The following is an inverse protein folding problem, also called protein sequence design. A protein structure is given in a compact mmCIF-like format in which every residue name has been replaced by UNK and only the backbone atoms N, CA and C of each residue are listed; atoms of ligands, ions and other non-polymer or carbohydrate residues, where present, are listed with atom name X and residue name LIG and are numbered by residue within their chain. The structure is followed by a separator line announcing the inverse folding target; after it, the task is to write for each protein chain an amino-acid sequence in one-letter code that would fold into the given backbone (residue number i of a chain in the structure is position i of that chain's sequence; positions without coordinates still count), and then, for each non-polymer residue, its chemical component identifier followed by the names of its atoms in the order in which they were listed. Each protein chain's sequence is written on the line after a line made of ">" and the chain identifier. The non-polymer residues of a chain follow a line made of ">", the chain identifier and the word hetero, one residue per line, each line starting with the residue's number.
data_IF_899729975623
#
_entry.id   IF_899729975623
#
_cell.length_a   1.000
_cell.length_b   1.000
_cell.length_c   1.000
_cell.angle_alpha   90.00
_cell.angle_beta   90.00
_cell.angle_gamma   90.00
#
_symmetry.space_group_name_H-M   'P 1'
#
loop_
_entity.id
_entity.type
_entity.pdbx_description
1 polymer ?
#
# COMPACT_ATOMS: atom_id res chain seq x y z
N UNK A 1 19.01 4.84 -75.34
CA UNK A 1 18.29 4.11 -73.92
C UNK A 1 19.05 3.17 -73.77
N UNK A 2 19.92 3.15 -72.38
CA UNK A 2 20.63 1.66 -72.26
C UNK A 2 20.35 2.01 -70.66
N UNK A 3 20.10 1.39 -69.78
CA UNK A 3 19.94 1.60 -68.07
C UNK A 3 21.20 0.78 -68.34
N UNK A 4 22.09 2.04 -67.20
CA UNK A 4 22.94 0.85 -66.41
C UNK A 4 22.69 1.47 -65.07
N UNK A 5 22.65 -0.01 -64.27
CA UNK A 5 22.49 -0.29 -63.18
C UNK A 5 23.32 0.44 -62.26
N UNK A 6 22.95 1.21 -60.94
CA UNK A 6 23.26 1.74 -59.91
C UNK A 6 24.28 0.47 -59.25
N UNK A 7 25.07 0.65 -58.39
CA UNK A 7 26.21 0.08 -57.80
C UNK A 7 25.43 0.66 -55.96
N UNK A 8 25.30 -0.67 -55.49
CA UNK A 8 25.10 -0.73 -53.33
C UNK A 8 25.62 -0.04 -53.04
N UNK A 9 25.36 1.23 -52.63
CA UNK A 9 26.13 1.63 -51.27
C UNK A 9 26.57 0.89 -50.10
N UNK A 10 28.30 0.76 -49.74
CA UNK A 10 28.42 0.28 -48.63
C UNK A 10 27.72 0.16 -47.46
N UNK A 11 26.83 -0.27 -46.72
CA UNK A 11 26.45 -0.21 -45.39
C UNK A 11 27.28 -0.08 -44.37
N UNK A 12 27.67 1.11 -43.68
CA UNK A 12 28.33 1.54 -42.72
C UNK A 12 27.30 0.67 -41.29
N UNK A 13 28.76 -0.35 -40.60
CA UNK A 13 28.08 -0.95 -40.06
C UNK A 13 27.62 -0.02 -38.62
N UNK A 14 26.95 0.08 -38.05
CA UNK A 14 26.32 0.99 -36.70
C UNK A 14 27.34 0.43 -35.49
N UNK A 15 28.06 1.48 -34.49
CA UNK A 15 29.25 1.25 -33.90
C UNK A 15 29.37 0.73 -32.93
N UNK A 16 30.10 -0.29 -32.35
CA UNK A 16 30.94 -0.90 -31.23
C UNK A 16 30.06 -0.62 -29.33
N UNK A 17 29.08 0.42 -29.73
CA UNK A 17 28.50 0.62 -28.19
C UNK A 17 27.91 -0.71 -27.05
N UNK A 18 27.79 -1.46 -27.62
CA UNK A 18 26.69 -2.79 -27.43
C UNK A 18 27.70 -3.69 -26.56
N UNK A 19 28.64 -4.66 -27.28
CA UNK A 19 29.89 -5.28 -26.30
C UNK A 19 30.19 -4.27 -25.29
N UNK A 20 30.85 -3.42 -25.09
CA UNK A 20 31.23 -2.93 -24.16
C UNK A 20 30.31 -2.76 -22.92
N UNK A 21 29.22 -2.75 -22.96
CA UNK A 21 28.46 -2.27 -22.08
C UNK A 21 27.89 -3.56 -21.50
N UNK A 22 27.69 -4.62 -22.09
CA UNK A 22 27.44 -5.94 -22.25
C UNK A 22 28.66 -6.46 -20.67
N UNK A 23 29.79 -6.73 -21.03
CA UNK A 23 31.29 -7.02 -20.92
C UNK A 23 31.22 -6.58 -19.41
N UNK A 24 30.55 -5.17 -19.09
CA UNK A 24 30.68 -4.39 -17.92
C UNK A 24 29.52 -4.81 -17.24
N UNK A 25 28.60 -5.24 -17.59
CA UNK A 25 27.42 -5.54 -16.59
C UNK A 25 27.53 -7.11 -16.50
N UNK A 26 28.36 -7.93 -17.04
CA UNK A 26 28.40 -9.34 -16.69
C UNK A 26 29.62 -9.22 -15.59
N UNK A 27 30.56 -8.58 -16.03
CA UNK A 27 31.55 -8.27 -14.56
C UNK A 27 30.81 -7.64 -13.17
N UNK A 28 30.00 -6.78 -12.92
CA UNK A 28 29.07 -6.28 -12.04
C UNK A 28 28.46 -7.82 -11.40
N UNK A 29 27.56 -8.50 -12.47
CA UNK A 29 26.68 -9.15 -11.88
C UNK A 29 28.10 -10.63 -11.00
N UNK A 30 29.00 -10.75 -11.55
CA UNK A 30 30.11 -11.72 -10.81
C UNK A 30 30.43 -11.37 -9.90
N UNK A 31 30.83 -10.06 -9.30
CA UNK A 31 30.99 -8.92 -8.30
C UNK A 31 30.16 -9.29 -7.65
N UNK A 32 28.63 -9.19 -7.91
CA UNK A 32 27.48 -9.04 -6.76
C UNK A 32 27.25 -10.94 -6.47
N UNK A 33 28.02 -11.68 -7.36
CA UNK A 33 27.15 -13.18 -6.87
C UNK A 33 28.58 -13.41 -5.90
N UNK A 34 29.61 -13.05 -5.92
CA UNK A 34 31.20 -12.99 -5.24
C UNK A 34 30.63 -12.43 -4.03
N UNK A 35 30.37 -11.18 -3.77
CA UNK A 35 29.73 -10.62 -2.57
C UNK A 35 29.05 -11.48 -2.08
N UNK A 36 27.60 -11.13 -2.59
CA UNK A 36 26.53 -12.02 -1.73
C UNK A 36 26.75 -13.20 -1.09
N UNK A 37 27.98 -14.66 -1.87
CA UNK A 37 27.75 -15.70 -1.23
C UNK A 37 29.00 -15.53 0.13
N UNK A 38 29.82 -14.86 -0.09
CA UNK A 38 30.59 -14.35 0.88
C UNK A 38 30.24 -14.00 2.26
N UNK A 39 28.91 -13.06 2.35
CA UNK A 39 28.45 -12.60 3.04
C UNK A 39 27.29 -13.44 3.52
N UNK A 40 26.51 -14.08 2.79
CA UNK A 40 25.90 -15.03 2.98
C UNK A 40 26.37 -16.28 4.11
N UNK A 41 27.66 -16.85 3.33
CA UNK A 41 28.27 -17.88 4.12
C UNK A 41 28.70 -17.26 5.45
N UNK A 42 29.02 -15.78 5.69
CA UNK A 42 29.43 -15.40 7.06
C UNK A 42 28.53 -15.39 8.16
N UNK A 43 26.91 -14.93 7.50
CA UNK A 43 25.53 -15.04 8.31
C UNK A 43 25.26 -16.80 8.57
N UNK A 44 25.45 -17.69 7.72
CA UNK A 44 25.27 -18.62 8.40
C UNK A 44 25.78 -19.66 9.25
N UNK A 45 27.66 -19.50 9.11
CA UNK A 45 28.03 -19.51 9.87
C UNK A 45 27.84 -18.88 11.40
N UNK A 46 27.89 -17.86 11.23
CA UNK A 46 27.49 -16.89 12.86
C UNK A 46 26.16 -17.02 13.14
N UNK A 47 24.98 -17.38 12.98
CA UNK A 47 23.44 -17.87 13.05
C UNK A 47 23.17 -18.69 13.00
N UNK A 48 23.75 -19.50 11.90
CA UNK A 48 23.28 -21.06 11.82
C UNK A 48 22.09 -20.57 10.66
N UNK A 49 21.39 -21.35 9.87
CA UNK A 49 20.39 -21.22 8.58
C UNK A 49 18.78 -21.05 9.27
N UNK A 50 18.82 -22.04 10.17
CA UNK A 50 17.11 -21.58 11.05
C UNK A 50 17.24 -20.31 11.95
N UNK A 51 18.08 -19.94 12.14
CA UNK A 51 18.07 -18.27 12.40
C UNK A 51 17.99 -17.13 11.43
N UNK A 52 18.22 -17.41 10.33
CA UNK A 52 18.36 -16.48 9.50
C UNK A 52 16.60 -16.03 9.20
N UNK A 53 16.10 -15.52 10.03
CA UNK A 53 14.83 -14.74 9.77
C UNK A 53 14.90 -13.27 9.43
N UNK A 54 14.71 -13.35 8.00
CA UNK A 54 15.00 -11.77 7.19
C UNK A 54 13.19 -11.63 7.45
N UNK A 55 13.06 -10.22 7.14
CA UNK A 55 11.94 -9.41 7.38
C UNK A 55 10.90 -10.23 6.26
N UNK A 56 8.97 -10.46 6.68
CA UNK A 56 8.21 -10.55 5.67
C UNK A 56 8.22 -9.62 4.48
N UNK A 57 8.25 -8.30 4.94
CA UNK A 57 7.71 -6.87 3.97
C UNK A 57 9.26 -6.39 3.71
N UNK A 58 9.71 -6.42 2.75
CA UNK A 58 11.07 -4.88 2.38
C UNK A 58 10.06 -4.17 1.20
N UNK A 59 10.54 -2.32 1.81
CA UNK A 59 10.14 -1.53 1.15
C UNK A 59 11.38 -0.75 1.04
N UNK A 60 11.64 -0.66 -0.28
CA UNK A 60 12.80 0.08 -0.96
C UNK A 60 12.65 1.44 -1.34
N UNK A 61 13.06 2.38 -0.21
CA UNK A 61 12.46 3.44 -0.38
C UNK A 61 13.38 4.51 -1.13
N UNK A 62 13.54 4.79 -2.72
CA UNK A 62 13.58 5.47 -3.23
C UNK A 62 12.99 6.65 -3.30
N UNK A 63 13.78 8.15 -3.42
CA UNK A 63 13.52 9.35 -3.58
C UNK A 63 14.55 10.16 -4.18
N UNK A 64 14.72 11.19 -5.09
CA UNK A 64 15.05 12.15 -5.45
C UNK A 64 15.56 13.19 -4.48
N UNK A 65 17.20 13.96 -4.45
CA UNK A 65 17.01 14.43 -3.51
C UNK A 65 16.26 15.66 -3.02
N UNK A 66 15.36 16.08 -1.96
CA UNK A 66 14.06 17.34 -1.73
C UNK A 66 12.61 16.34 -2.27
N UNK A 67 12.77 14.79 -2.28
CA UNK A 67 11.38 14.20 -2.76
C UNK A 67 10.65 14.42 -1.39
N UNK A 68 11.12 14.85 -0.56
CA UNK A 68 11.09 14.40 0.95
C UNK A 68 10.40 12.77 1.69
N UNK A 69 11.38 12.12 1.23
CA UNK A 69 11.81 10.55 1.84
C UNK A 69 11.46 10.95 3.30
N UNK A 70 12.40 11.35 4.05
CA UNK A 70 12.16 11.18 5.47
C UNK A 70 11.06 12.01 6.44
N UNK A 71 10.28 13.01 5.37
CA UNK A 71 8.64 13.29 5.97
C UNK A 71 7.95 12.74 5.86
N UNK A 72 8.03 11.64 4.48
CA UNK A 72 7.13 10.84 4.38
C UNK A 72 7.16 9.17 5.07
N UNK A 73 8.58 9.40 5.10
CA UNK A 73 8.93 7.74 5.71
C UNK A 73 8.02 6.73 7.14
N UNK A 74 7.83 8.35 7.81
CA UNK A 74 6.94 7.46 9.08
C UNK A 74 5.43 7.31 8.78
N UNK A 75 4.80 8.34 7.38
CA UNK A 75 3.27 8.00 7.58
C UNK A 75 3.52 6.90 6.62
N UNK A 76 4.40 6.40 5.53
CA UNK A 76 4.44 4.89 4.77
C UNK A 76 4.56 4.16 5.75
N UNK A 77 5.09 3.91 6.86
CA UNK A 77 5.45 2.75 8.18
C UNK A 77 3.93 2.81 8.44
N UNK A 78 3.37 4.04 9.07
CA UNK A 78 1.98 4.01 9.72
C UNK A 78 1.03 3.21 8.53
N UNK A 79 1.03 3.95 7.12
CA UNK A 79 0.48 3.02 6.35
C UNK A 79 0.22 1.48 6.34
N UNK A 80 1.66 1.34 6.42
CA UNK A 80 1.46 -0.27 6.23
C UNK A 80 1.79 -0.76 7.34
N UNK A 81 1.21 -0.47 8.38
CA UNK A 81 1.34 -1.24 9.87
C UNK A 81 2.71 -1.66 10.16
N UNK A 82 3.88 -0.82 9.93
CA UNK A 82 4.78 -1.22 9.90
C UNK A 82 5.61 -0.43 11.44
N UNK A 83 6.13 -1.17 12.09
CA UNK A 83 6.46 -0.35 13.70
C UNK A 83 8.15 -0.31 13.87
N UNK A 84 8.73 -1.15 13.61
CA UNK A 84 10.83 -0.60 13.69
C UNK A 84 11.04 0.84 12.78
N UNK A 85 12.22 1.25 13.42
CA UNK A 85 12.58 2.32 12.25
C UNK A 85 13.12 2.14 11.31
N UNK A 86 12.99 3.42 10.09
CA UNK A 86 13.47 2.75 8.86
C UNK A 86 15.30 2.81 9.08
N UNK A 87 15.51 2.04 7.94
CA UNK A 87 16.83 1.61 8.18
C UNK A 87 17.34 2.58 7.13
N UNK A 88 17.98 3.78 7.79
CA UNK A 88 18.68 4.97 6.36
C UNK A 88 20.66 4.22 6.31
N UNK A 89 20.34 3.41 5.20
CA UNK A 89 21.89 2.40 4.78
C UNK A 89 23.03 3.34 5.31
N UNK A 90 22.96 5.18 5.13
CA UNK A 90 24.24 5.69 5.39
C UNK A 90 24.30 6.09 7.05
N UNK A 91 23.64 6.00 7.75
CA UNK A 91 23.96 5.66 8.95
C UNK A 91 24.25 4.70 9.71
N UNK A 92 24.03 3.30 8.91
CA UNK A 92 25.16 2.26 9.32
C UNK A 92 26.73 2.21 8.91
N UNK A 93 26.83 2.93 8.27
CA UNK A 93 28.01 3.15 7.54
C UNK A 93 28.71 4.57 8.38
N UNK A 94 28.69 4.44 10.14
CA UNK A 94 29.13 5.44 10.11
C UNK A 94 29.86 4.82 11.63
N UNK A 95 30.19 3.52 12.00
CA UNK A 95 31.11 3.12 12.84
C UNK A 95 32.28 2.92 12.74
N UNK A 96 33.56 3.00 13.94
CA UNK A 96 34.46 3.78 14.39
C UNK A 96 35.35 2.73 12.82
N UNK A 97 34.97 1.48 12.69
CA UNK A 97 36.09 0.76 11.38
C UNK A 97 35.77 1.48 10.32
N UNK A 98 34.04 1.77 10.34
CA UNK A 98 33.60 2.60 8.58
C UNK A 98 34.52 4.07 8.43
N UNK A 99 34.36 4.49 9.65
CA UNK A 99 35.30 5.79 9.85
C UNK A 99 36.58 5.37 9.17
N UNK A 100 37.28 4.79 9.71
CA UNK A 100 38.36 4.66 9.49
C UNK A 100 39.17 4.55 7.56
N UNK A 101 38.15 3.69 7.40
CA UNK A 101 38.41 2.95 5.72
C UNK A 101 37.80 4.62 5.00
N UNK A 102 36.90 5.69 5.38
CA UNK A 102 36.55 6.55 4.98
C UNK A 102 37.65 8.09 5.19
N UNK A 103 38.63 8.21 6.15
CA UNK A 103 40.00 8.59 6.61
C UNK A 103 40.63 8.19 6.05
N UNK A 104 40.75 7.01 5.40
CA UNK A 104 42.10 6.68 5.08
C UNK A 104 41.87 6.54 3.23
N UNK A 105 41.04 7.42 3.22
CA UNK A 105 40.82 7.65 1.70
C UNK A 105 40.08 6.58 0.56
N UNK A 106 39.66 5.21 1.72
CA UNK A 106 38.82 4.06 1.50
C UNK A 106 36.80 4.46 1.10
N UNK A 107 36.31 4.31 -0.22
CA UNK A 107 35.24 4.08 -0.33
C UNK A 107 34.71 2.55 0.54
N UNK A 108 33.54 3.18 1.56
CA UNK A 108 32.56 1.91 1.91
C UNK A 108 32.17 1.62 0.77
N UNK A 109 33.13 -0.23 0.39
CA UNK A 109 32.22 -1.19 -0.92
C UNK A 109 31.32 -1.76 -0.43
N UNK A 110 30.18 -2.14 -1.38
CA UNK A 110 29.19 -2.99 -1.86
C UNK A 110 28.92 -4.36 -0.82
N UNK A 111 30.22 -4.45 -0.88
CA UNK A 111 30.43 -6.11 -0.06
C UNK A 111 29.93 -5.11 1.49
N UNK A 112 30.59 -4.00 2.62
CA UNK A 112 30.58 -3.83 3.73
C UNK A 112 28.90 -3.21 3.82
N UNK A 113 28.38 -2.39 2.59
CA UNK A 113 26.71 -2.04 2.64
C UNK A 113 26.11 -3.45 2.97
N UNK A 114 26.22 -4.42 2.22
CA UNK A 114 25.49 -5.85 2.08
C UNK A 114 25.76 -6.61 3.61
N UNK A 115 26.54 -6.33 4.05
CA UNK A 115 26.77 -7.59 4.94
C UNK A 115 26.74 -6.63 6.40
N UNK A 116 26.31 -5.68 6.37
CA UNK A 116 25.70 -4.76 7.67
C UNK A 116 24.10 -4.36 7.53
N UNK A 117 23.72 -4.57 6.65
CA UNK A 117 22.15 -3.96 5.91
C UNK A 117 21.66 -5.57 6.14
N UNK A 118 21.96 -7.26 5.61
CA UNK A 118 21.35 -8.04 6.37
C UNK A 118 21.97 -8.32 7.35
N UNK A 119 22.67 -8.13 8.53
CA UNK A 119 22.87 -8.32 9.62
C UNK A 119 21.48 -7.70 10.38
N UNK A 120 21.44 -5.97 9.92
CA UNK A 120 20.68 -5.71 10.35
C UNK A 120 18.96 -5.90 10.69
N UNK A 121 19.14 -6.48 8.91
CA UNK A 121 17.96 -7.33 8.99
C UNK A 121 16.95 -8.35 9.94
N UNK A 122 18.25 -9.07 10.19
CA UNK A 122 17.79 -10.28 11.13
C UNK A 122 17.13 -9.65 12.71
N UNK A 123 17.22 -8.69 13.02
CA UNK A 123 17.14 -7.94 14.04
C UNK A 123 15.66 -8.48 14.21
N UNK A 124 14.69 -9.21 15.28
CA UNK A 124 13.56 -9.31 15.71
C UNK A 124 12.96 -8.33 15.36
N UNK A 125 13.22 -7.23 15.55
CA UNK A 125 12.13 -5.82 15.08
C UNK A 125 11.60 -5.60 13.99
N UNK A 126 12.55 -5.92 12.87
CA UNK A 126 12.19 -5.96 11.33
C UNK A 126 11.25 -7.43 11.18
N UNK A 127 10.91 -8.17 11.67
CA UNK A 127 10.31 -9.61 11.43
C UNK A 127 9.17 -9.37 10.40
N UNK A 128 8.43 -7.98 11.15
CA UNK A 128 7.82 -7.63 9.92
C UNK A 128 7.10 -7.24 8.86
N UNK A 129 8.28 -6.15 8.92
CA UNK A 129 8.90 -6.09 7.82
C UNK A 129 10.15 -4.59 8.15
N UNK A 130 10.15 -3.92 7.32
CA UNK A 130 11.60 -3.21 6.91
C UNK A 130 11.59 -2.35 5.98
N UNK A 131 11.21 -1.05 6.43
CA UNK A 131 11.83 0.29 5.21
C UNK A 131 13.66 0.43 4.91
N UNK A 132 14.16 0.32 3.83
CA UNK A 132 15.45 0.37 3.51
C UNK A 132 15.19 1.55 2.62
N UNK A 133 16.11 2.90 3.43
CA UNK A 133 16.17 4.25 2.72
C UNK A 133 18.10 4.45 2.31
N UNK A 134 17.78 4.52 1.24
CA UNK A 134 18.91 4.97 0.33
C UNK A 134 20.23 3.39 -0.34
N UNK A 135 18.87 2.16 0.06
CA UNK A 135 19.21 0.87 -0.85
C UNK A 135 18.22 0.41 -1.64
N UNK A 136 19.01 -0.17 -2.94
CA UNK A 136 19.88 0.03 -3.98
C UNK A 136 20.30 1.08 -3.82
N UNK A 137 21.72 1.46 -4.67
CA UNK A 137 22.28 2.39 -5.11
C UNK A 137 23.33 2.01 -6.20
N UNK A 138 23.48 0.79 -6.66
CA UNK A 138 24.40 0.17 -7.48
C UNK A 138 23.42 -0.88 -7.93
N UNK A 139 24.16 -1.52 -9.29
CA UNK A 139 23.91 -2.22 -10.07
C UNK A 139 23.90 -4.01 -9.20
N UNK A 140 25.48 -3.44 -8.91
CA UNK A 140 25.96 -4.51 -7.37
C UNK A 140 24.57 -4.94 -6.55
N UNK A 141 24.15 -3.82 -5.88
CA UNK A 141 23.66 -4.71 -4.69
C UNK A 141 22.02 -4.59 -5.18
N UNK A 142 21.56 -4.13 -6.46
CA UNK A 142 20.46 -4.62 -7.02
C UNK A 142 20.64 -6.32 -7.14
N UNK A 143 21.30 -6.22 -7.90
CA UNK A 143 22.11 -8.27 -7.68
C UNK A 143 21.82 -8.84 -6.70
N UNK A 144 22.74 -8.40 -5.67
CA UNK A 144 22.84 -9.19 -4.19
C UNK A 144 21.23 -8.74 -3.38
N UNK A 145 19.81 -8.00 -3.65
CA UNK A 145 18.85 -7.65 -3.87
C UNK A 145 17.98 -8.86 -4.18
N UNK A 146 18.39 -9.33 -5.31
CA UNK A 146 17.86 -10.29 -6.08
C UNK A 146 17.91 -11.69 -5.35
N UNK A 147 19.46 -11.90 -5.33
CA UNK A 147 19.50 -12.87 -4.78
C UNK A 147 19.64 -13.28 -3.01
N UNK A 148 19.44 -12.05 -1.95
CA UNK A 148 18.66 -12.23 -0.72
C UNK A 148 17.22 -12.62 -0.82
N UNK A 149 16.47 -12.48 -2.38
CA UNK A 149 14.92 -12.76 -2.51
C UNK A 149 14.88 -14.35 -2.65
N UNK A 150 15.59 -15.14 -3.95
CA UNK A 150 15.79 -16.00 -3.97
C UNK A 150 16.33 -17.19 -2.83
N UNK A 151 17.05 -16.36 -2.11
CA UNK A 151 17.54 -17.35 -0.30
C UNK A 151 16.26 -17.11 0.25
N UNK A 152 16.07 -16.12 0.46
CA UNK A 152 14.49 -16.35 1.19
C UNK A 152 12.96 -17.27 0.87
N UNK A 153 12.89 -17.36 -0.35
CA UNK A 153 12.25 -18.30 -0.72
C UNK A 153 12.54 -19.92 -0.96
N UNK A 154 14.03 -20.22 -1.06
CA UNK A 154 15.03 -20.98 -0.70
C UNK A 154 14.69 -21.62 0.91
N UNK A 155 14.81 -20.98 1.96
CA UNK A 155 14.61 -21.46 3.59
C UNK A 155 13.29 -21.58 3.05
N UNK A 156 11.98 -20.30 3.13
CA UNK A 156 11.17 -20.91 2.98
C UNK A 156 10.77 -22.35 2.03
N UNK A 157 10.59 -22.71 1.15
CA UNK A 157 10.86 -24.05 0.37
C UNK A 157 11.34 -25.22 1.63
N UNK A 158 12.35 -25.53 2.17
CA UNK A 158 13.31 -26.19 2.73
C UNK A 158 12.68 -26.21 3.93
N UNK A 159 11.90 -24.82 4.90
CA UNK A 159 11.31 -25.58 6.56
C UNK A 159 9.81 -25.33 6.06
N UNK A 160 9.39 -25.45 5.01
CA UNK A 160 7.84 -25.38 4.87
C UNK A 160 6.75 -26.41 5.64
N UNK A 161 7.72 -27.81 6.25
CA UNK A 161 7.14 -28.98 6.47
C UNK A 161 7.88 -29.22 7.89
N UNK A 162 8.05 -27.92 8.54
CA UNK A 162 9.10 -28.26 9.76
C UNK A 162 8.14 -27.42 10.53
N UNK A 163 8.64 -27.29 12.00
CA UNK A 163 8.20 -26.47 13.08
C UNK A 163 8.57 -25.18 12.77
N UNK A 164 9.80 -24.98 12.22
CA UNK A 164 10.63 -23.43 11.84
C UNK A 164 9.44 -23.13 10.70
N UNK A 165 8.35 -23.22 9.83
CA UNK A 165 7.67 -22.59 8.61
C UNK A 165 6.78 -21.12 9.35
N UNK A 166 6.53 -20.79 10.17
CA UNK A 166 6.11 -19.78 10.71
C UNK A 166 7.12 -18.31 10.41
N UNK A 167 8.56 -18.86 10.77
CA UNK A 167 9.78 -17.99 10.73
C UNK A 167 9.75 -17.60 9.27
N UNK A 168 9.71 -18.43 8.54
CA UNK A 168 10.17 -18.35 7.13
C UNK A 168 8.73 -18.14 6.56
N UNK A 169 8.48 -17.25 6.20
CA UNK A 169 7.32 -16.57 5.49
C UNK A 169 7.33 -15.69 3.49
N UNK A 170 6.48 -15.96 3.22
CA UNK A 170 6.64 -15.20 2.08
C UNK A 170 7.23 -14.27 1.48
N UNK A 171 8.33 -13.75 1.34
CA UNK A 171 8.97 -12.17 1.14
C UNK A 171 8.20 -11.58 0.16
N UNK A 172 7.77 -10.40 0.78
CA UNK A 172 7.05 -9.63 0.13
C UNK A 172 8.41 -8.27 -0.36
N UNK A 173 8.65 -7.53 -1.44
CA UNK A 173 9.67 -6.72 -1.65
C UNK A 173 8.76 -5.96 -2.64
N UNK A 174 8.68 -4.18 -2.15
CA UNK A 174 7.91 -3.02 -2.64
C UNK A 174 9.36 -1.91 -3.02
N UNK A 175 9.47 -1.47 -4.31
CA UNK A 175 9.95 -0.78 -4.47
C UNK A 175 8.81 1.14 -4.66
N UNK A 176 9.22 2.10 -3.54
CA UNK A 176 8.59 2.88 -3.34
C UNK A 176 9.24 4.16 -3.99
N UNK A 177 9.22 4.92 -5.03
CA UNK A 177 9.53 5.85 -6.02
C UNK A 177 9.20 6.79 -5.37
N UNK A 178 9.45 7.91 -4.79
CA UNK A 178 9.06 9.31 -4.57
C UNK A 178 9.51 9.94 -5.57
N UNK A 179 8.85 10.79 -6.50
CA UNK A 179 9.26 11.11 -7.59
C UNK A 179 8.97 12.73 -7.47
N UNK A 180 9.84 13.68 -7.89
CA UNK A 180 9.91 15.26 -8.27
C UNK A 180 10.74 15.60 -9.25
N UNK A 181 10.22 16.69 -9.92
CA UNK A 181 10.96 16.78 -11.57
C UNK A 181 12.63 17.74 -10.56
N UNK A 182 13.41 17.84 -11.56
CA UNK A 182 14.40 18.60 -11.12
C UNK A 182 14.42 19.86 -10.66
N UNK A 183 13.39 20.95 -11.24
CA UNK A 183 13.02 22.45 -10.75
C UNK A 183 12.92 22.20 -9.36
N UNK A 184 11.58 21.38 -8.99
CA UNK A 184 11.35 21.59 -7.40
C UNK A 184 12.07 21.00 -6.86
N UNK A 185 12.93 19.66 -6.90
CA UNK A 185 14.27 18.94 -6.29
C UNK A 185 14.98 20.02 -5.29
N UNK A 186 15.81 21.30 -6.88
CA UNK A 186 16.91 21.86 -6.66
C UNK A 186 16.00 23.31 -5.75
N UNK A 187 14.81 23.81 -5.85
CA UNK A 187 14.00 24.60 -5.24
C UNK A 187 14.05 23.91 -3.91
N UNK A 188 13.11 22.75 -3.12
CA UNK A 188 13.41 22.54 -2.01
C UNK A 188 14.67 22.27 -1.31
N UNK A 189 15.79 21.91 -2.41
CA UNK A 189 17.13 21.77 -1.66
C UNK A 189 17.46 22.80 -0.94
N UNK A 190 17.42 24.05 -1.80
CA UNK A 190 18.28 25.50 -1.55
C UNK A 190 16.97 26.19 -0.40
N UNK A 191 15.48 25.73 -0.70
CA UNK A 191 14.87 26.43 0.28
C UNK A 191 15.21 25.89 1.93
N UNK A 192 15.29 24.47 1.85
CA UNK A 192 15.84 23.83 3.18
C UNK A 192 17.37 24.95 3.61
N UNK A 193 18.08 24.92 2.64
CA UNK A 193 19.77 25.24 3.11
C UNK A 193 19.22 27.02 3.42
N UNK A 194 18.44 27.70 3.00
CA UNK A 194 18.20 29.12 3.73
C UNK A 194 17.20 28.82 4.97
N UNK A 195 16.35 27.75 5.14
CA UNK A 195 16.19 27.59 6.58
C UNK A 195 16.82 27.46 7.59
N UNK A 196 17.74 26.36 6.77
CA UNK A 196 18.58 25.60 8.03
C UNK A 196 20.19 26.62 8.35
N UNK A 197 20.02 27.87 7.72
CA UNK A 197 21.18 28.85 7.74
C UNK A 197 20.44 29.84 9.06
N UNK A 198 19.01 30.40 8.76
CA UNK A 198 18.24 31.10 9.25
C UNK A 198 18.22 30.44 10.68
N UNK A 199 18.00 29.27 10.80
CA UNK A 199 17.62 28.41 11.90
C UNK A 199 19.14 29.00 12.58
N UNK A 200 20.19 28.34 12.16
CA UNK A 200 21.25 28.20 12.84
C UNK A 200 22.02 29.27 13.39
N UNK A 201 21.98 30.74 12.79
CA UNK A 201 22.01 32.10 13.01
C UNK A 201 21.15 32.39 14.17
N UNK A 202 19.80 31.95 14.33
CA UNK A 202 18.79 31.86 15.60
C UNK A 202 19.19 31.75 17.07
N UNK A 203 19.93 30.12 16.81
CA UNK A 203 20.67 29.19 17.73
C UNK A 203 21.91 30.07 18.51
N UNK A 204 23.07 30.48 17.71
CA UNK A 204 23.81 31.03 17.65
C UNK A 204 23.37 32.68 18.32
N UNK A 205 22.58 32.96 18.22
CA UNK A 205 21.97 34.25 18.60
C UNK A 205 21.28 34.90 20.18
N UNK A 206 20.92 33.41 20.62
CA UNK A 206 20.01 33.07 21.34
C UNK A 206 21.09 32.07 22.47
N UNK A 207 21.88 31.30 22.22
CA UNK A 207 22.12 29.61 22.99
C UNK A 207 20.73 28.92 23.10
N UNK A 208 19.65 28.62 22.63
CA UNK A 208 18.72 28.13 22.79
C UNK A 208 18.87 27.61 21.45
N UNK A 209 19.12 25.82 21.66
CA UNK A 209 18.74 24.89 20.66
C UNK A 209 19.85 24.26 19.94
N UNK A 210 19.89 22.98 19.35
CA UNK A 210 21.29 22.39 18.99
C UNK A 210 21.92 23.13 17.21
N UNK A 211 23.06 22.98 16.95
CA UNK A 211 23.43 23.34 15.10
C UNK A 211 22.96 22.71 14.64
N UNK A 212 22.30 22.76 13.53
CA UNK A 212 21.42 21.50 12.34
C UNK A 212 22.81 21.59 11.26
N UNK A 213 23.26 20.69 10.69
CA UNK A 213 24.13 20.59 10.18
C UNK A 213 23.81 20.95 8.44
N UNK A 214 24.63 22.23 7.92
CA UNK A 214 24.68 21.84 6.76
C UNK A 214 24.86 21.49 5.25
N UNK A 215 24.64 21.53 4.24
CA UNK A 215 24.78 20.60 3.33
C UNK A 215 25.43 21.67 2.26
N UNK A 216 26.13 20.97 1.90
CA UNK A 216 26.88 22.14 0.55
C UNK A 216 26.00 22.12 -0.55
N UNK A 217 25.38 20.80 -1.01
CA UNK A 217 24.13 20.87 -2.03
C UNK A 217 23.02 21.38 -1.33
N UNK A 218 22.68 22.33 -0.83
CA UNK A 218 21.78 23.07 -0.15
C UNK A 218 21.96 24.58 -0.34
N UNK A 219 23.15 24.90 -0.60
CA UNK A 219 23.74 25.98 -0.81
C UNK A 219 24.08 26.83 -2.25
N UNK A 220 24.59 25.46 -2.80
CA UNK A 220 24.90 25.58 -4.16
C UNK A 220 24.04 25.00 -5.45
N UNK A 221 23.02 26.09 -6.42
CA UNK A 221 22.18 25.66 -7.06
C UNK A 221 23.27 23.89 -7.94
N UNK A 222 23.96 24.83 -8.36
CA UNK A 222 24.89 23.84 -9.00
C UNK A 222 25.04 22.38 -8.17
N UNK A 223 25.61 22.49 -7.42
CA UNK A 223 25.63 21.42 -6.35
C UNK A 223 24.29 19.95 -6.34
N UNK A 224 23.43 21.14 -6.16
CA UNK A 224 22.11 19.99 -6.08
C UNK A 224 21.67 19.56 -7.21
N UNK A 225 21.70 20.07 -8.33
CA UNK A 225 21.83 20.09 -9.73
C UNK A 225 22.43 18.22 -10.02
N UNK A 226 23.68 18.50 -9.55
CA UNK A 226 24.64 17.48 -9.97
C UNK A 226 24.09 16.34 -9.16
N UNK A 227 23.20 16.60 -7.86
CA UNK A 227 23.24 15.87 -6.66
C UNK A 227 21.96 14.97 -7.43
N UNK A 228 21.18 15.37 -7.91
CA UNK A 228 19.85 15.49 -8.62
C UNK A 228 20.25 14.09 -10.02
N UNK A 229 20.99 14.46 -11.01
CA UNK A 229 21.30 14.09 -11.95
C UNK A 229 22.18 12.85 -11.55
N UNK A 230 23.12 12.60 -10.34
CA UNK A 230 23.49 11.02 -9.71
C UNK A 230 22.62 10.56 -9.56
N UNK A 231 21.79 11.13 -8.60
CA UNK A 231 20.11 10.28 -8.33
C UNK A 231 19.66 9.51 -9.75
N UNK A 232 19.28 10.38 -10.60
CA UNK A 232 18.58 9.77 -11.95
C UNK A 232 19.47 8.72 -13.06
N UNK A 233 20.82 8.92 -12.68
CA UNK A 233 21.83 8.04 -13.67
C UNK A 233 21.96 6.99 -12.67
N UNK A 234 22.25 7.00 -11.38
CA UNK A 234 22.50 5.78 -10.60
C UNK A 234 21.85 4.72 -10.07
N UNK A 235 20.75 5.85 -9.14
CA UNK A 235 20.33 5.24 -7.95
C UNK A 235 18.46 4.87 -8.99
N UNK A 236 17.72 5.72 -9.85
CA UNK A 236 16.63 5.70 -10.35
C UNK A 236 17.08 4.26 -11.25
N UNK A 237 17.94 4.17 -12.30
CA UNK A 237 18.76 3.18 -13.03
C UNK A 237 18.34 1.72 -12.16
N UNK A 238 19.10 1.53 -11.39
CA UNK A 238 19.35 0.96 -10.65
C UNK A 238 17.60 0.38 -9.64
N UNK A 239 16.94 1.32 -9.35
CA UNK A 239 15.69 0.55 -8.67
C UNK A 239 14.73 0.19 -9.75
N UNK A 240 14.56 1.15 -11.15
CA UNK A 240 14.27 0.19 -12.28
C UNK A 240 13.89 -0.90 -12.69
N UNK A 241 15.51 -1.37 -12.66
CA UNK A 241 15.89 -2.37 -13.39
C UNK A 241 14.89 -3.32 -12.64
N UNK A 242 15.12 -3.41 -11.38
CA UNK A 242 13.92 -4.19 -10.25
C UNK A 242 12.63 -4.56 -10.64
N UNK A 243 12.01 -3.52 -10.95
CA UNK A 243 10.76 -3.26 -11.48
C UNK A 243 9.74 -4.86 -12.36
N UNK A 244 10.89 -5.65 -13.04
CA UNK A 244 10.37 -6.89 -13.34
C UNK A 244 10.60 -7.69 -12.59
N UNK A 245 10.83 -7.69 -11.48
CA UNK A 245 11.03 -8.86 -10.15
C UNK A 245 10.30 -8.67 -9.19
N UNK A 246 10.18 -7.23 -8.36
CA UNK A 246 9.45 -6.75 -7.30
C UNK A 246 8.20 -5.76 -7.60
N UNK A 247 7.63 -5.57 -7.12
CA UNK A 247 6.12 -4.35 -7.17
C UNK A 247 6.87 -3.09 -6.79
N UNK A 248 6.63 -2.17 -8.10
CA UNK A 248 6.94 -0.71 -8.20
C UNK A 248 6.22 -0.07 -7.94
N UNK A 249 6.08 0.87 -7.49
CA UNK A 249 5.40 1.99 -6.80
C UNK A 249 5.69 2.85 -7.44
N UNK A 250 5.20 4.06 -8.25
CA UNK A 250 6.03 5.45 -8.76
C UNK A 250 4.97 6.43 -8.55
N UNK A 251 5.25 7.37 -7.08
CA UNK A 251 4.39 8.11 -6.53
C UNK A 251 5.28 9.39 -6.87
N UNK A 252 4.01 10.20 -6.97
CA UNK A 252 3.91 11.75 -7.58
C UNK A 252 4.37 12.60 -5.80
N UNK A 253 5.64 12.87 -5.55
CA UNK A 253 5.46 13.81 -4.43
C UNK A 253 6.02 15.38 -4.79
N UNK A 254 5.00 15.54 -5.78
CA UNK A 254 5.22 16.88 -6.48
C UNK A 254 3.81 17.67 -5.43
N UNK A 255 3.87 19.37 -5.29
CA UNK A 255 3.17 19.31 -4.42
C UNK A 255 3.38 19.40 -2.82
N UNK A 256 2.13 19.78 -2.13
CA UNK A 256 1.76 20.01 -0.66
C UNK A 256 1.98 18.65 -0.29
N UNK A 257 2.70 18.58 1.07
CA UNK A 257 2.23 17.50 2.20
C UNK A 257 1.34 16.24 1.97
N UNK A 258 -0.38 17.06 2.22
CA UNK A 258 -1.15 16.38 2.22
C UNK A 258 -1.56 15.77 0.79
N UNK A 259 -1.08 16.62 -0.58
CA UNK A 259 -1.41 15.42 -1.51
C UNK A 259 -0.80 14.51 -1.98
N UNK A 260 1.05 15.20 -1.55
CA UNK A 260 1.95 13.83 -1.68
C UNK A 260 1.35 12.55 -0.24
N UNK A 261 0.68 12.45 0.58
CA UNK A 261 0.34 11.33 1.36
C UNK A 261 -0.84 10.69 0.75
N UNK A 262 -1.77 11.63 -0.12
CA UNK A 262 -2.87 11.09 -0.87
C UNK A 262 -2.14 10.40 -1.78
N UNK A 263 -1.37 10.23 -2.72
CA UNK A 263 -0.86 10.25 -3.66
C UNK A 263 -0.19 8.63 -2.94
N UNK A 264 0.93 8.63 -1.92
CA UNK A 264 0.92 7.40 -1.21
C UNK A 264 0.22 6.28 -0.97
N UNK A 265 -1.13 6.75 -0.53
CA UNK A 265 -2.48 5.98 -0.08
C UNK A 265 -3.23 5.57 -1.16
N UNK A 266 -3.13 6.40 -2.75
CA UNK A 266 -3.91 5.72 -3.54
C UNK A 266 -2.94 4.66 -4.46
N UNK A 267 -1.80 4.92 -4.51
CA UNK A 267 -1.15 3.94 -5.05
C UNK A 267 -1.16 2.71 -4.11
N UNK A 268 -0.86 2.73 -3.11
CA UNK A 268 -0.43 1.40 -1.89
C UNK A 268 -2.32 0.89 -2.25
N UNK A 269 -3.40 1.55 -2.07
CA UNK A 269 -4.77 0.67 -2.21
C UNK A 269 -5.06 -0.08 -3.43
N UNK A 270 -4.53 0.63 -4.53
CA UNK A 270 -4.60 0.01 -5.58
C UNK A 270 -3.85 -1.98 -5.53
N UNK A 271 -2.72 -2.17 -4.74
CA UNK A 271 -1.96 -3.18 -5.04
C UNK A 271 -2.69 -4.15 -3.96
N UNK A 272 -3.45 -3.87 -3.02
CA UNK A 272 -3.71 -5.14 -1.55
C UNK A 272 -4.21 -6.14 -2.58
N UNK A 273 -4.89 -6.45 -3.35
CA UNK A 273 -5.56 -7.52 -4.03
C UNK A 273 -4.20 -8.13 -4.58
N UNK A 274 -3.03 -7.81 -4.78
CA UNK A 274 -1.58 -8.24 -5.16
C UNK A 274 -0.61 -9.08 -4.42
N UNK A 275 -0.66 -8.63 -3.33
CA UNK A 275 -0.20 -8.82 -2.02
C UNK A 275 -0.19 -10.26 -1.52
N UNK A 276 -1.35 -10.77 -1.60
CA UNK A 276 -2.06 -12.31 -1.05
C UNK A 276 -1.18 -12.94 -1.50
N UNK A 277 -0.49 -14.56 -1.13
CA UNK A 277 -0.29 -15.22 -1.43
C UNK A 277 -1.35 -15.77 -2.98
N UNK A 278 -1.04 -16.46 -3.79
CA UNK A 278 -1.78 -17.13 -4.94
C UNK A 278 -2.83 -17.19 -4.38
N UNK A 279 -2.60 -18.70 -3.92
CA UNK A 279 -4.13 -19.51 -3.05
C UNK A 279 -4.91 -18.24 -2.38
N UNK A 280 -4.11 -17.63 -1.85
CA UNK A 280 -5.36 -16.63 -0.69
C UNK A 280 -5.72 -15.61 -1.97
N UNK A 281 -4.88 -15.19 -2.71
CA UNK A 281 -5.73 -13.92 -3.44
C UNK A 281 -6.97 -14.94 -4.38
N UNK A 282 -6.58 -16.15 -4.97
CA UNK A 282 -8.02 -16.88 -5.42
C UNK A 282 -9.30 -17.31 -4.39
N UNK A 283 -8.72 -17.82 -3.33
CA UNK A 283 -9.74 -17.51 -1.76
C UNK A 283 -10.67 -16.18 -2.29
N UNK A 284 -10.31 -14.95 -2.18
CA UNK A 284 -10.78 -13.87 -1.91
C UNK A 284 -11.31 -13.18 -2.97
N UNK A 285 -10.60 -12.83 -4.61
CA UNK A 285 -11.06 -12.62 -5.61
C UNK A 285 -12.49 -12.66 -5.76
N UNK A 286 -12.90 -13.83 -5.76
CA UNK A 286 -14.77 -14.11 -5.56
C UNK A 286 -15.63 -12.98 -5.18
N UNK A 287 -14.93 -12.13 -3.93
CA UNK A 287 -16.01 -11.30 -3.67
C UNK A 287 -15.18 -9.81 -3.82
N UNK A 288 -16.27 -8.94 -4.45
CA UNK A 288 -16.19 -7.82 -4.64
C UNK A 288 -15.65 -7.01 -3.79
N UNK A 289 -14.72 -5.96 -4.30
CA UNK A 289 -13.74 -4.85 -3.45
C UNK A 289 -14.99 -4.34 -3.01
N UNK A 290 -14.95 -3.54 -1.78
CA UNK A 290 -16.07 -2.50 -1.42
C UNK A 290 -16.29 -1.16 -2.45
N UNK A 291 -14.99 -0.72 -2.60
CA UNK A 291 -15.08 0.45 -3.63
C UNK A 291 -15.75 0.20 -5.39
N UNK A 292 -15.50 -1.23 -5.57
CA UNK A 292 -16.70 -1.75 -7.24
C UNK A 292 -17.76 -2.32 -6.59
N UNK A 293 -17.98 -2.30 -5.61
CA UNK A 293 -19.74 -2.42 -5.15
C UNK A 293 -20.48 -0.98 -5.46
N UNK A 294 -19.83 0.33 -4.99
CA UNK A 294 -20.09 1.81 -5.16
C UNK A 294 -20.58 1.91 -6.57
N UNK A 295 -19.60 2.10 -7.26
CA UNK A 295 -18.92 2.45 -8.37
C UNK A 295 -20.27 2.16 -9.57
N UNK A 296 -20.63 1.34 -9.54
CA UNK A 296 -21.97 1.28 -10.17
C UNK A 296 -23.28 1.12 -9.57
N UNK A 297 -23.96 0.96 -8.08
CA UNK A 297 -24.81 0.83 -7.29
C UNK A 297 -26.00 1.31 -7.51
N UNK A 298 -25.78 2.91 -8.08
CA UNK A 298 -26.64 3.61 -9.07
C UNK A 298 -27.43 3.37 -9.61
N UNK A 299 -26.63 2.86 -11.05
CA UNK A 299 -27.22 2.29 -12.18
C UNK A 299 -28.03 0.84 -12.39
N UNK A 300 -27.41 0.80 -10.92
CA UNK A 300 -27.73 -0.99 -10.58
C UNK A 300 -28.96 -0.92 -9.81
N UNK A 301 -29.39 0.22 -9.23
CA UNK A 301 -30.39 0.71 -8.25
C UNK A 301 -31.74 0.79 -8.99
N UNK A 302 -31.56 1.88 -9.85
CA UNK A 302 -32.32 2.17 -11.39
C UNK A 302 -33.31 1.46 -11.97
N UNK A 303 -32.06 0.32 -12.73
CA UNK A 303 -32.56 -0.99 -13.13
C UNK A 303 -33.34 -1.70 -12.48
N UNK A 304 -32.91 -2.04 -11.04
CA UNK A 304 -33.52 -2.80 -10.35
C UNK A 304 -35.59 -2.03 -10.28
N UNK A 305 -35.36 -1.02 -9.66
CA UNK A 305 -36.62 -0.53 -9.42
C UNK A 305 -37.30 -0.48 -11.21
N UNK A 306 -37.08 -0.28 -12.29
CA UNK A 306 -37.60 -0.37 -13.75
C UNK A 306 -38.26 -1.54 -13.58
N UNK A 307 -37.39 -2.62 -13.52
CA UNK A 307 -37.76 -3.93 -13.66
C UNK A 307 -38.76 -4.86 -12.48
N UNK A 308 -39.13 -4.09 -11.34
CA UNK A 308 -39.65 -3.86 -10.38
C UNK A 308 -41.36 -3.92 -11.06
N UNK A 309 -40.92 -2.72 -11.39
CA UNK A 309 -42.53 -1.72 -12.20
C UNK A 309 -42.95 -2.12 -13.05
N UNK A 310 -42.02 -3.08 -13.93
CA UNK A 310 -42.50 -4.09 -14.90
C UNK A 310 -42.86 -5.12 -15.13
N UNK A 311 -41.93 -5.96 -14.03
CA UNK A 311 -42.03 -7.80 -13.88
C UNK A 311 -43.14 -8.18 -12.92
N UNK A 312 -43.03 -7.10 -11.84
CA UNK A 312 -43.78 -7.28 -10.04
C UNK A 312 -44.47 -6.39 -9.87
N UNK A 313 -45.19 -5.70 -10.57
CA UNK A 313 -46.09 -4.26 -10.73
C UNK A 313 -46.93 -4.52 -9.62
N UNK A 314 -47.72 -5.79 -9.22
CA UNK A 314 -48.84 -5.92 -8.01
C UNK A 314 -47.95 -5.69 -6.49
N UNK A 315 -47.02 -6.45 -6.60
CA UNK A 315 -45.80 -6.13 -5.26
C UNK A 315 -45.44 -5.42 -5.21
N UNK A 316 -44.32 -4.82 -6.08
CA UNK A 316 -43.86 -3.52 -6.12
C UNK A 316 -44.76 -1.64 -5.39
N UNK A 317 -46.27 -1.91 -6.31
CA UNK A 317 -47.00 -1.01 -5.79
C UNK A 317 -47.36 -1.80 -3.93
N UNK A 318 -48.12 -2.88 -3.85
CA UNK A 318 -48.12 -2.64 -2.59
C UNK A 318 -47.04 -2.78 -1.26
N UNK A 319 -45.73 -2.77 -1.74
CA UNK A 319 -45.06 -2.33 -0.98
C UNK A 319 -44.91 -0.53 -1.24
N UNK A 320 -44.97 -0.36 -1.99
CA UNK A 320 -45.22 1.43 -1.61
C UNK A 320 -46.07 1.41 -0.62
N UNK A 321 -47.29 1.23 -1.07
CA UNK A 321 -49.03 1.26 -0.29
C UNK A 321 -48.20 0.89 1.16
N UNK A 322 -47.84 -0.54 1.48
CA UNK A 322 -47.04 -0.23 3.17
C UNK A 322 -46.19 0.86 3.03
N UNK A 323 -45.34 1.39 2.60
CA UNK A 323 -44.79 2.17 3.06
C UNK A 323 -45.15 3.13 3.27
N UNK A 324 -46.39 4.14 2.46
CA UNK A 324 -46.65 4.91 2.86
C UNK A 324 -47.93 5.20 3.75
N UNK A 325 -48.16 4.13 4.23
CA UNK A 325 -49.61 3.94 5.00
C UNK A 325 -49.08 3.82 6.43
N UNK A 326 -47.96 2.68 6.41
CA UNK A 326 -47.61 2.01 8.09
C UNK A 326 -45.95 2.83 8.33
N UNK A 327 -45.60 3.33 7.70
CA UNK A 327 -44.00 2.99 7.70
C UNK A 327 -43.74 4.65 7.65
N UNK A 328 -44.28 5.51 7.13
CA UNK A 328 -43.92 6.61 6.87
C UNK A 328 -44.41 7.93 7.70
N UNK A 329 -45.67 7.32 8.43
CA UNK A 329 -46.37 8.14 9.62
C UNK A 329 -45.43 8.10 10.78
N UNK A 330 -44.62 6.72 11.05
CA UNK A 330 -43.43 6.76 12.01
C UNK A 330 -42.29 7.30 11.67
N UNK A 331 -41.67 7.65 10.32
CA UNK A 331 -40.67 8.12 9.59
C UNK A 331 -40.46 9.40 10.59
N UNK A 332 -41.93 10.68 9.60
CA UNK A 332 -42.16 11.76 9.60
C UNK A 332 -42.22 12.00 11.41
N UNK A 333 -42.76 10.92 12.26
CA UNK A 333 -42.65 11.68 13.40
C UNK A 333 -41.24 11.33 14.49
N UNK A 334 -40.25 11.10 13.64
CA UNK A 334 -38.78 10.47 13.78
C UNK A 334 -37.78 11.51 13.29
N UNK A 335 -38.46 12.85 12.44
CA UNK A 335 -37.62 13.68 11.50
C UNK A 335 -36.63 14.56 12.39
N UNK A 336 -36.93 14.52 13.84
CA UNK A 336 -35.96 15.36 14.79
C UNK A 336 -34.54 14.23 14.78
N UNK A 337 -34.94 13.07 15.23
CA UNK A 337 -34.09 12.19 15.86
C UNK A 337 -33.15 11.83 14.23
N UNK A 338 -33.94 11.87 13.49
CA UNK A 338 -32.74 11.11 11.86
C UNK A 338 -33.01 9.60 12.15
N UNK A 339 -33.46 8.68 12.63
CA UNK A 339 -34.18 7.73 12.86
C UNK A 339 -35.11 6.77 13.22
N UNK A 340 -35.72 6.13 12.67
CA UNK A 340 -36.86 5.38 13.05
C UNK A 340 -36.80 3.87 13.10
N UNK A 341 -37.05 2.90 14.17
CA UNK A 341 -37.42 1.92 14.29
C UNK A 341 -39.12 1.13 14.25
N UNK A 342 -38.79 0.26 13.25
CA UNK A 342 -40.53 -0.42 12.64
C UNK A 342 -40.16 -1.72 13.75
N UNK A 343 -41.29 -1.94 14.32
CA UNK A 343 -41.48 -4.22 14.33
C UNK A 343 -42.80 -3.84 13.64
N UNK A 344 -42.84 -5.04 12.61
CA UNK A 344 -43.99 -5.51 12.07
C UNK A 344 -44.17 -7.03 11.75
N UNK A 345 -45.05 -7.51 12.08
CA UNK A 345 -45.84 -8.89 11.52
C UNK A 345 -46.84 -9.15 10.08
N UNK A 346 -46.43 -7.65 9.08
CA UNK A 346 -47.44 -7.70 8.12
C UNK A 346 -46.50 -8.70 6.98
N UNK A 347 -47.83 -9.71 6.46
CA UNK A 347 -47.09 -10.35 5.38
C UNK A 347 -46.79 -9.88 4.10
N UNK A 348 -46.88 -8.48 3.49
CA UNK A 348 -46.65 -7.72 2.52
C UNK A 348 -44.93 -7.82 2.54
N UNK A 349 -44.18 -8.48 3.72
CA UNK A 349 -42.74 -8.15 3.44
C UNK A 349 -42.25 -10.13 3.87
N UNK A 350 -42.75 -10.85 3.69
CA UNK A 350 -42.77 -12.74 3.61
C UNK A 350 -41.77 -12.71 2.51
N UNK A 351 -41.62 -12.34 1.33
CA UNK A 351 -40.84 -12.58 0.08
C UNK A 351 -39.92 -11.76 0.00
N UNK A 352 -38.93 -12.06 -0.37
CA UNK A 352 -37.26 -11.82 -0.22
C UNK A 352 -36.72 -10.78 -1.60
N UNK A 353 -37.91 -10.71 -2.26
CA UNK A 353 -38.10 -9.94 -3.30
C UNK A 353 -38.83 -8.84 -2.90
N UNK A 354 -39.69 -8.68 -1.29
CA UNK A 354 -40.85 -7.51 -1.27
C UNK A 354 -39.61 -7.09 0.18
N UNK A 355 -38.62 -7.35 0.56
CA UNK A 355 -37.72 -7.20 1.29
C UNK A 355 -36.60 -6.01 0.66
N UNK A 356 -36.26 -6.53 -0.55
CA UNK A 356 -35.14 -5.60 -1.76
C UNK A 356 -36.36 -4.57 -2.40
N UNK A 357 -37.59 -4.94 -2.38
CA UNK A 357 -38.10 -3.53 -3.07
C UNK A 357 -38.51 -2.12 -1.89
N UNK A 358 -38.25 -3.00 -0.77
CA UNK A 358 -38.14 -1.58 0.16
C UNK A 358 -36.89 -1.15 0.75
N UNK A 359 -35.98 -2.21 0.59
CA UNK A 359 -34.81 -1.44 1.03
C UNK A 359 -34.18 -0.37 -0.73
N UNK A 360 -34.77 -0.95 -1.82
CA UNK A 360 -34.61 -0.05 -2.75
C UNK A 360 -35.19 1.08 -3.03
N UNK A 361 -36.52 1.23 -2.81
CA UNK A 361 -37.68 1.87 -2.36
C UNK A 361 -37.15 3.20 -1.64
N UNK A 362 -36.31 2.91 -0.53
CA UNK A 362 -36.22 3.72 0.61
C UNK A 362 -34.51 4.60 0.01
N UNK A 363 -33.78 3.50 -0.14
CA UNK A 363 -32.62 4.17 -1.22
C UNK A 363 -32.41 5.24 -1.83
N UNK A 364 -33.63 4.82 -3.12
CA UNK A 364 -33.76 5.67 -3.75
C UNK A 364 -34.60 7.49 -3.61
N UNK A 365 -35.08 6.97 -2.02
CA UNK A 365 -35.53 8.50 -1.79
C UNK A 365 -34.41 8.78 -0.71
N UNK A 366 -33.46 8.37 -0.84
CA UNK A 366 -32.10 9.24 0.25
C UNK A 366 -32.11 8.63 1.31
N UNK A 367 -33.23 7.75 2.01
CA UNK A 367 -32.89 6.95 3.08
C UNK A 367 -31.85 5.90 3.45
N UNK A 368 -31.65 5.58 4.19
CA UNK A 368 -30.49 4.20 4.95
C UNK A 368 -31.10 3.24 5.48
N UNK A 369 -32.15 1.88 4.80
CA UNK A 369 -32.96 1.03 5.37
C UNK A 369 -32.09 -0.20 5.75
N UNK A 370 -32.41 -1.09 6.48
CA UNK A 370 -31.58 -2.18 6.76
C UNK A 370 -32.95 -2.87 7.83
N UNK A 371 -33.03 -4.39 7.13
CA UNK A 371 -34.49 -5.30 7.67
C UNK A 371 -33.78 -6.43 7.91
N UNK A 372 -34.34 -6.97 9.23
CA UNK A 372 -34.12 -7.74 9.90
C UNK A 372 -35.21 -8.77 10.12
N UNK A 373 -35.60 -10.53 10.00
CA UNK A 373 -36.48 -11.22 10.76
C UNK A 373 -36.04 -11.79 11.30
N UNK A 374 -37.20 -11.50 12.73
CA UNK A 374 -36.94 -12.32 13.98
C UNK A 374 -37.64 -13.78 14.06
N UNK A 375 -37.39 -14.92 13.89
CA UNK A 375 -38.12 -15.92 14.05
C UNK A 375 -38.45 -16.12 15.55
N UNK A 376 -39.63 -15.91 16.53
CA UNK A 376 -40.20 -16.37 17.34
C UNK A 376 -40.59 -17.36 17.74
N UNK A 377 -39.60 -18.67 18.47
CA UNK A 377 -41.10 -19.55 18.80
C UNK A 377 -42.30 -19.97 19.77
N UNK A 378 -43.56 -19.58 20.16
CA UNK A 378 -44.20 -19.23 20.83
C UNK A 378 -44.82 -20.48 21.15
N UNK A 379 -44.80 -21.15 22.31
CA UNK A 379 -45.31 -22.33 22.83
C UNK A 379 -47.27 -21.89 23.16
N UNK A 380 -47.64 -22.98 22.23
CA UNK A 380 -48.84 -22.82 21.88
C UNK A 380 -50.01 -24.06 22.83
N UNK A 381 -49.03 -25.22 22.87
CA UNK A 381 -49.75 -26.48 23.67
C UNK A 381 -49.06 -27.08 24.00
N UNK A 382 -49.06 -27.68 25.74
CA UNK A 382 -48.32 -28.90 26.14
C UNK A 382 -49.00 -30.24 25.97
N UNK A 383 -48.28 -31.19 25.07
CA UNK A 383 -48.21 -32.07 25.78
C UNK A 383 -47.94 -32.81 26.75
N UNK A 384 -49.24 -33.32 27.39
CA UNK A 384 -49.59 -33.86 28.27
C UNK A 384 -48.63 -35.17 28.74
N UNK A 385 -49.18 -35.82 27.62
CA UNK A 385 -48.38 -37.55 27.40
C UNK A 385 -47.23 -37.75 27.12
N UNK A 386 -46.43 -36.54 26.24
CA UNK A 386 -44.78 -36.69 25.12
C UNK A 386 -44.73 -35.62 26.17
N UNK A 387 -45.13 -34.92 26.92
CA UNK A 387 -43.92 -34.01 27.15
C UNK A 387 -43.54 -33.03 26.06
N UNK A 388 -44.13 -32.86 24.68
CA UNK A 388 -43.59 -31.70 23.89
C UNK A 388 -44.31 -30.82 23.72
N UNK A 389 -43.56 -29.58 23.92
CA UNK A 389 -44.45 -28.38 23.63
C UNK A 389 -44.60 -28.19 22.15
N UNK A 390 -45.67 -27.76 21.36
CA UNK A 390 -45.97 -27.20 20.05
C UNK A 390 -45.94 -25.88 20.14
N UNK A 391 -44.86 -25.46 19.17
CA UNK A 391 -44.94 -23.88 19.12
C UNK A 391 -45.32 -23.44 17.88
N UNK A 392 -45.98 -22.18 17.91
CA UNK A 392 -45.99 -21.69 16.39
C UNK A 392 -44.82 -20.58 16.44
N UNK A 393 -44.59 -20.59 15.00
CA UNK A 393 -43.37 -19.29 14.88
C UNK A 393 -44.19 -18.23 14.41
N UNK A 394 -44.15 -16.94 15.27
CA UNK A 394 -44.32 -15.61 15.24
C UNK A 394 -42.86 -15.00 14.18
N UNK A 395 -43.15 -14.26 13.05
CA UNK A 395 -42.16 -13.83 12.26
C UNK A 395 -42.34 -12.12 12.55
N UNK A 396 -41.36 -11.46 13.12
CA UNK A 396 -41.41 -9.97 13.32
C UNK A 396 -39.93 -9.27 12.67
N UNK A 397 -40.40 -9.03 11.65
CA UNK A 397 -39.48 -7.91 10.74
C UNK A 397 -39.09 -7.04 11.28
N UNK A 398 -37.80 -6.67 11.86
CA UNK A 398 -37.40 -5.61 12.08
C UNK A 398 -36.49 -4.26 11.18
N UNK A 399 -37.20 -3.19 10.79
CA UNK A 399 -36.69 -2.10 10.00
C UNK A 399 -36.19 -0.99 10.66
N UNK A 400 -35.01 -0.61 10.31
CA UNK A 400 -34.36 0.27 10.78
C UNK A 400 -34.07 1.34 9.43
N UNK A 401 -34.74 2.60 9.89
CA UNK A 401 -34.82 3.38 8.38
C UNK A 401 -33.75 4.54 9.10
N UNK A 402 -32.77 5.39 8.31
CA UNK A 402 -31.81 6.11 8.93
C UNK A 402 -31.90 7.47 8.18
N UNK A 403 -31.84 8.55 8.18
CA UNK A 403 -32.17 9.64 7.41
C UNK A 403 -31.39 11.44 8.29
N UNK A 404 -31.30 11.93 7.31
CA UNK A 404 -30.90 13.47 8.11
C UNK A 404 -31.82 14.07 9.26
N UNK A 405 -31.51 13.98 10.35
CA UNK A 405 -32.86 14.74 11.22
C UNK A 405 -32.08 16.38 11.00
N UNK A 406 -33.68 16.78 11.65
CA UNK A 406 -33.58 18.09 11.77
C UNK A 406 -33.09 18.60 12.38
N UNK A 407 -32.20 20.18 12.62
CA UNK A 407 -31.66 20.66 13.51
C UNK A 407 -32.69 21.34 14.66
N UNK A 408 -32.93 21.39 15.79
CA UNK A 408 -33.35 21.94 16.46
C UNK A 408 -32.41 23.63 16.84
N UNK A 409 -33.49 24.61 16.19
CA UNK A 409 -32.58 25.62 16.75
C UNK A 409 -32.62 26.14 17.80
N UNK A 410 -31.60 26.00 18.79
CA UNK A 410 -31.61 26.06 19.96
C UNK A 410 -31.30 28.09 19.62
N UNK A 411 -32.39 28.51 20.20
CA UNK A 411 -32.95 29.73 20.43
C UNK A 411 -30.93 30.84 20.62
N UNK A 412 -30.83 31.75 19.51
CA UNK A 412 -29.78 32.44 19.83
C UNK A 412 -30.22 33.66 21.06
#
# INVERSE_FOLDING_TARGET
>A
MSDTPLKPTAATEPPKKTETAERHQDLEIKDAQIIFNSVWTSLEEKYGRTRLHFPQELILLGGAPGAGKGTNTPFIQEVRGLTAEPIVVSSLLDTPEMRRIKDSGGMVGDREVISILLERLLQPDYRDGAILDGFPRTFVQVECMKMLYHKMLQLRAEYFNTEYRSHFRQPLIHIMMLFIDEKESVSRQLKRGREIQEYNEEVERTGIGELMETRPTDLDPKAAQRRYRVFKEATYDALQSLREVFHYHFISAQGELPEVRQNIIKELQYQSSLELDPRTFDSLHRLPIASKIVEHARQQLVRRLDQYEMEETELFHGIIDFIEGKIMPIVRRHAITGAAHINTEDPTLDTPSAMAMLIDIFSERGYHASVDLHKIEIPEEFDVTTGQIRCRTKKVWRILIRFKGSEIRRGS
#
